data_IF_076590091883
#
_entry.id   IF_076590091883
#
_cell.length_a   1.000
_cell.length_b   1.000
_cell.length_c   1.000
_cell.angle_alpha   90.00
_cell.angle_beta   90.00
_cell.angle_gamma   90.00
#
_symmetry.space_group_name_H-M   'P 1'
#
loop_
_entity.id
_entity.type
_entity.pdbx_description
1 polymer ?
#
# COMPACT_ATOMS: atom_id res chain seq x y z
N UNK A 1 -10.74 1.39 6.07
CA UNK A 1 -10.71 0.48 4.69
C UNK A 1 -10.34 -0.69 4.78
N UNK A 2 -10.59 -1.99 4.18
CA UNK A 2 -9.77 -3.35 4.41
C UNK A 2 -8.70 -2.92 3.72
N UNK A 3 -7.46 -3.98 4.00
CA UNK A 3 -6.40 -4.40 3.47
C UNK A 3 -7.21 -5.05 1.58
N UNK A 4 -7.59 -5.52 1.65
CA UNK A 4 -7.90 -7.07 0.81
C UNK A 4 -9.83 -6.71 0.58
N UNK A 5 -10.17 -6.92 -0.58
CA UNK A 5 -11.37 -6.79 -0.72
C UNK A 5 -12.31 -7.79 -0.53
N UNK A 6 -12.12 -8.74 -0.12
CA UNK A 6 -12.50 -10.25 0.75
C UNK A 6 -11.72 -10.74 1.76
N UNK A 7 -12.76 -11.52 2.71
CA UNK A 7 -12.10 -12.50 3.64
C UNK A 7 -10.93 -13.76 3.05
N UNK A 8 -9.52 -13.37 2.64
CA UNK A 8 -9.43 -14.72 2.16
C UNK A 8 -8.59 -13.93 0.90
N UNK A 9 -7.22 -14.00 0.09
CA UNK A 9 -6.16 -13.62 -0.40
C UNK A 9 -7.48 -13.13 -1.75
N UNK A 10 -6.60 -11.79 -2.17
CA UNK A 10 -7.10 -11.38 -3.41
C UNK A 10 -6.79 -11.65 -4.60
N UNK A 11 -7.09 -12.19 -5.13
CA UNK A 11 -7.10 -13.37 -6.45
C UNK A 11 -7.60 -12.28 -7.64
N UNK A 12 -7.14 -12.20 -8.69
CA UNK A 12 -7.51 -11.39 -10.05
C UNK A 12 -8.52 -11.87 -10.14
N UNK A 13 -9.62 -12.97 -10.52
CA UNK A 13 -10.88 -13.23 -10.67
C UNK A 13 -11.64 -12.76 -9.48
N UNK A 14 -11.70 -12.88 -8.75
CA UNK A 14 -12.72 -12.31 -7.45
C UNK A 14 -12.48 -10.72 -7.22
N UNK A 15 -11.20 -10.23 -8.10
CA UNK A 15 -10.97 -8.13 -7.55
C UNK A 15 -11.80 -7.91 -9.32
N UNK A 16 -11.96 -8.13 -10.17
CA UNK A 16 -12.46 -8.07 -11.62
C UNK A 16 -14.01 -8.63 -11.44
N UNK A 17 -14.18 -9.69 -11.01
CA UNK A 17 -15.46 -10.72 -11.15
C UNK A 17 -16.49 -9.54 -9.64
N UNK A 18 -16.12 -9.45 -8.60
CA UNK A 18 -16.55 -9.03 -7.27
C UNK A 18 -16.39 -7.47 -6.93
N UNK A 19 -15.27 -7.09 -6.30
CA UNK A 19 -14.56 -6.50 -5.73
C UNK A 19 -14.36 -4.57 -6.70
N UNK A 20 -14.14 -4.83 -7.97
CA UNK A 20 -14.47 -3.59 -8.84
C UNK A 20 -15.79 -3.31 -9.61
N UNK A 21 -16.78 -4.09 -9.68
CA UNK A 21 -18.58 -4.53 -9.62
C UNK A 21 -19.00 -4.13 -8.62
N UNK A 22 -18.57 -4.30 -7.67
CA UNK A 22 -19.29 -3.61 -6.11
C UNK A 22 -19.16 -2.89 -5.71
N UNK A 23 -20.05 -1.79 -5.61
CA UNK A 23 -19.72 -0.65 -4.86
C UNK A 23 -19.68 -0.34 -3.58
N UNK A 24 -20.33 -1.33 -2.73
CA UNK A 24 -20.28 -1.69 -1.41
C UNK A 24 -18.78 -2.33 -0.80
N UNK A 25 -17.94 -2.83 -1.63
CA UNK A 25 -16.66 -3.13 -1.25
C UNK A 25 -15.60 -1.83 -1.28
N UNK A 26 -14.74 -1.56 -0.89
CA UNK A 26 -13.70 -0.68 -0.40
C UNK A 26 -12.86 -1.74 0.01
N UNK A 27 -11.64 -1.10 -0.96
CA UNK A 27 -10.28 -2.13 -0.26
C UNK A 27 -9.26 -0.93 -0.71
N UNK A 28 -8.03 -0.75 0.01
CA UNK A 28 -7.10 0.05 -0.61
C UNK A 28 -6.57 -0.38 -1.77
N UNK A 29 -6.04 -1.61 -2.56
CA UNK A 29 -6.00 -1.47 -4.12
C UNK A 29 -6.75 -1.08 -5.18
N UNK A 30 -8.52 -1.21 -4.64
CA UNK A 30 -9.52 -0.49 -5.15
C UNK A 30 -9.28 0.81 -5.97
N UNK A 31 -8.46 1.69 -4.81
CA UNK A 31 -8.26 2.90 -5.22
C UNK A 31 -6.79 3.21 -6.55
N UNK A 32 -5.99 2.39 -6.66
CA UNK A 32 -4.69 2.18 -7.41
C UNK A 32 -5.04 1.95 -9.44
N UNK A 33 -6.29 0.88 -9.12
CA UNK A 33 -6.74 0.10 -10.31
C UNK A 33 -6.80 1.38 -11.63
N UNK A 34 -7.71 1.86 -11.23
CA UNK A 34 -8.14 3.45 -12.27
C UNK A 34 -7.07 4.38 -12.52
N UNK A 35 -5.97 4.48 -11.64
CA UNK A 35 -5.15 5.57 -11.30
C UNK A 35 -3.59 4.94 -12.31
N UNK A 36 -3.18 3.94 -11.86
CA UNK A 36 -2.03 3.74 -12.52
C UNK A 36 -1.84 2.60 -13.84
N UNK A 37 -1.59 3.32 -14.25
CA UNK A 37 -1.12 2.58 -16.08
C UNK A 37 -0.40 1.22 -15.26
N UNK A 38 -0.98 -0.04 -16.07
CA UNK A 38 -0.60 -1.58 -15.74
C UNK A 38 -0.66 -1.89 -14.78
N UNK A 39 -1.44 -1.07 -13.81
CA UNK A 39 -1.70 -1.94 -12.83
C UNK A 39 -1.52 -3.37 -12.56
N UNK A 40 -1.73 -3.74 -11.82
CA UNK A 40 -1.26 -5.24 -11.43
C UNK A 40 -1.54 -5.63 -10.17
N UNK A 41 -2.22 -5.97 -9.51
CA UNK A 41 -2.17 -6.98 -8.11
C UNK A 41 -1.42 -7.90 -7.76
N UNK A 42 -0.21 -8.29 -7.13
CA UNK A 42 0.49 -9.16 -6.54
C UNK A 42 0.13 -9.56 -5.30
N UNK A 43 -0.90 -10.55 -5.02
CA UNK A 43 -1.13 -10.93 -3.87
C UNK A 43 0.44 -11.55 -3.21
N UNK A 44 0.70 -11.47 -2.35
CA UNK A 44 2.46 -12.01 -1.68
C UNK A 44 2.39 -13.22 -1.15
N UNK A 45 2.32 -13.95 -2.03
CA UNK A 45 2.68 -15.58 -2.09
C UNK A 45 4.15 -16.09 -2.72
N UNK A 46 5.37 -15.57 -1.97
CA UNK A 46 6.76 -16.06 -2.60
C UNK A 46 7.39 -14.42 -2.52
N UNK A 47 8.31 -14.80 -3.37
CA UNK A 47 9.48 -13.64 -3.52
C UNK A 47 8.75 -12.49 -4.54
N UNK A 48 7.75 -11.91 -4.44
CA UNK A 48 7.07 -10.90 -5.03
C UNK A 48 7.16 -10.03 -4.30
N UNK A 49 7.44 -8.47 -4.80
CA UNK A 49 7.72 -7.29 -3.38
C UNK A 49 6.50 -6.59 -3.73
N UNK A 50 5.26 -6.48 -2.32
CA UNK A 50 4.28 -5.64 -2.84
C UNK A 50 3.19 -6.61 -3.01
N UNK A 51 1.74 -5.42 -3.13
CA UNK A 51 0.59 -6.29 -3.02
C UNK A 51 -0.03 -5.54 -4.15
N UNK A 52 0.76 -4.64 -5.02
CA UNK A 52 0.56 -4.39 -6.27
C UNK A 52 1.71 -3.70 -7.14
N UNK A 53 1.51 -3.08 -8.38
CA UNK A 53 2.92 -2.79 -9.23
C UNK A 53 1.89 -2.04 -10.22
N UNK A 54 2.48 -1.40 -10.92
CA UNK A 54 2.01 -0.21 -11.80
C UNK A 54 3.59 0.50 -12.45
N UNK A 55 3.21 1.14 -13.26
CA UNK A 55 4.11 2.32 -13.66
C UNK A 55 3.74 3.71 -13.63
N UNK A 56 4.83 4.44 -12.95
CA UNK A 56 4.27 5.82 -12.65
C UNK A 56 5.38 6.65 -13.56
N UNK A 57 4.87 7.90 -14.40
CA UNK A 57 5.95 9.01 -14.84
C UNK A 57 6.50 10.23 -13.85
N UNK A 58 6.99 10.14 -14.09
CA UNK A 58 7.81 11.47 -13.34
C UNK A 58 8.72 12.37 -14.46
N UNK A 59 8.15 13.61 -14.58
CA UNK A 59 8.32 14.35 -15.52
C UNK A 59 8.42 13.44 -16.89
N UNK A 60 9.84 13.13 -17.71
CA UNK A 60 10.11 12.88 -18.80
C UNK A 60 10.68 11.01 -18.62
N UNK A 61 10.36 10.69 -17.46
CA UNK A 61 10.77 9.20 -17.14
C UNK A 61 9.64 8.19 -16.43
N UNK A 62 10.07 7.17 -16.94
CA UNK A 62 8.91 6.04 -16.57
C UNK A 62 9.63 5.45 -15.51
N UNK A 63 8.60 4.82 -14.15
CA UNK A 63 9.22 4.26 -13.38
C UNK A 63 8.41 2.66 -13.49
N UNK A 64 9.30 1.85 -12.65
CA UNK A 64 8.16 0.51 -11.69
C UNK A 64 7.77 0.69 -10.37
N UNK A 65 7.00 0.86 -10.75
CA UNK A 65 6.34 0.56 -8.41
C UNK A 65 5.89 -0.58 -8.36
N UNK A 66 6.30 -0.91 -7.03
CA UNK A 66 5.90 -1.94 -6.52
C UNK A 66 5.31 -1.05 -4.77
N UNK A 67 3.88 -1.30 -5.08
CA UNK A 67 3.12 -0.58 -3.39
C UNK A 67 3.39 -2.19 -2.60
N UNK A 68 3.31 -1.28 -1.13
CA UNK A 68 3.37 -2.50 -0.19
C UNK A 68 2.13 -1.35 0.54
N UNK A 69 1.13 -2.46 0.81
CA UNK A 69 -0.20 -2.00 1.12
C UNK A 69 -0.39 -2.51 2.79
N UNK A 70 -0.69 -2.25 3.52
CA UNK A 70 -1.16 -2.36 4.97
C UNK A 70 -2.64 -1.42 5.49
N UNK A 71 -3.22 -2.35 6.21
CA UNK A 71 -4.56 -1.69 7.52
C UNK A 71 -3.96 -0.87 7.89
N UNK A 72 -4.75 -0.28 8.76
CA UNK A 72 -4.36 0.39 10.12
C UNK A 72 -4.08 -0.33 11.05
N UNK A 73 -3.21 -0.16 11.73
CA UNK A 73 -2.90 -0.70 13.36
C UNK A 73 -3.01 0.03 14.54
N UNK A 74 -2.61 -0.55 15.77
CA UNK A 74 -1.95 -0.25 16.72
C UNK A 74 -1.23 -1.23 17.52
N UNK A 75 -0.53 -0.90 17.94
CA UNK A 75 -0.01 -1.75 18.95
C UNK A 75 -0.53 -2.47 20.48
N UNK A 76 -1.61 -2.44 20.13
CA UNK A 76 -2.55 -3.22 21.39
C UNK A 76 -3.31 -4.01 20.83
N UNK A 77 -3.24 -5.51 21.80
CA UNK A 77 -4.18 -6.56 21.47
C UNK A 77 -5.92 -6.26 21.56
N UNK A 78 -5.87 -5.50 21.99
CA UNK A 78 -7.73 -4.77 21.73
C UNK A 78 -8.25 -4.12 20.60
N UNK A 79 -9.61 -4.95 20.54
CA UNK A 79 -10.30 -4.30 19.39
C UNK A 79 -10.39 -2.64 19.58
N UNK A 80 -9.43 -2.19 19.60
CA UNK A 80 -9.90 -0.54 19.11
C UNK A 80 -10.82 -0.10 18.03
N UNK A 81 -11.52 0.95 17.86
CA UNK A 81 -12.23 1.29 16.79
C UNK A 81 -11.03 2.04 16.00
N UNK A 82 -11.73 1.93 14.70
CA UNK A 82 -10.74 2.68 13.36
C UNK A 82 -10.45 3.76 13.62
N UNK A 83 -11.06 4.23 14.30
CA UNK A 83 -10.99 6.27 14.42
C UNK A 83 -10.01 6.08 15.19
N UNK A 84 -9.91 5.45 16.22
CA UNK A 84 -8.54 5.53 17.47
C UNK A 84 -7.68 5.12 16.67
N UNK A 85 -7.21 4.25 15.68
CA UNK A 85 -5.87 4.07 14.98
C UNK A 85 -5.40 4.93 13.97
N UNK A 86 -6.37 5.66 13.33
CA UNK A 86 -6.45 6.70 12.50
C UNK A 86 -5.43 7.98 13.03
N UNK A 87 -5.92 7.91 14.29
CA UNK A 87 -5.15 9.28 15.16
C UNK A 87 -3.41 8.96 15.62
N UNK A 88 -3.69 7.55 15.15
CA UNK A 88 -1.86 7.28 15.73
C UNK A 88 -0.85 7.06 14.78
N UNK A 89 0.49 7.38 15.06
CA UNK A 89 1.08 7.35 13.62
C UNK A 89 1.35 5.86 13.93
N UNK A 90 1.37 5.21 12.70
CA UNK A 90 2.50 3.50 11.94
C UNK A 90 3.81 3.28 12.83
N UNK A 91 3.86 2.35 14.17
CA UNK A 91 5.36 2.50 14.58
C UNK A 91 6.24 1.18 13.92
N UNK A 92 7.09 1.55 13.85
CA UNK A 92 8.64 0.15 13.24
C UNK A 92 8.28 -0.60 14.41
N UNK A 93 7.60 -0.70 15.56
CA UNK A 93 7.42 -1.54 16.62
C UNK A 93 5.93 -2.55 16.14
N UNK A 94 5.23 -1.93 15.63
CA UNK A 94 3.43 -2.71 14.91
C UNK A 94 4.61 -3.71 14.73
N UNK A 95 2.93 -4.38 14.54
CA UNK A 95 3.24 -5.83 13.10
C UNK A 95 3.40 -5.63 11.72
N UNK A 96 2.53 -4.63 11.61
CA UNK A 96 2.43 -4.18 10.09
C UNK A 96 3.80 -3.67 10.03
N UNK A 97 4.23 -2.71 10.53
CA UNK A 97 5.58 -1.99 10.76
C UNK A 97 6.29 -2.62 10.37
N UNK A 98 7.18 -4.18 11.04
CA UNK A 98 7.62 -5.13 10.88
C UNK A 98 7.65 -5.62 9.67
N UNK A 99 6.62 -6.07 9.38
CA UNK A 99 6.22 -6.59 8.04
C UNK A 99 6.51 -5.61 6.80
N UNK A 100 6.47 -4.41 6.91
CA UNK A 100 6.62 -3.31 5.78
C UNK A 100 8.18 -3.23 6.11
N UNK A 101 8.65 -3.40 6.62
CA UNK A 101 10.49 -3.08 6.67
C UNK A 101 10.58 -4.85 6.25
N UNK A 102 10.19 -5.93 6.33
CA UNK A 102 10.61 -7.34 5.99
C UNK A 102 10.36 -7.30 4.53
N UNK A 103 9.57 -6.42 4.40
CA UNK A 103 8.69 -6.87 2.57
C UNK A 103 9.91 -5.88 1.93
N UNK A 104 9.99 -4.84 2.64
CA UNK A 104 11.09 -3.84 1.33
C UNK A 104 12.68 -4.52 1.92
N UNK A 105 12.79 -4.69 3.05
CA UNK A 105 14.67 -5.72 2.83
C UNK A 105 14.83 -6.84 1.94
N UNK A 106 14.22 -8.01 2.24
CA UNK A 106 13.53 -9.31 1.38
C UNK A 106 13.28 -9.10 0.46
N UNK A 107 12.27 -8.13 -0.29
CA UNK A 107 12.14 -8.22 -1.61
C UNK A 107 12.34 -6.95 -2.42
N UNK A 108 12.54 -5.55 -1.62
CA UNK A 108 11.87 -4.31 -2.26
C UNK A 108 13.43 -4.06 -2.86
N UNK A 109 14.52 -4.33 -2.19
CA UNK A 109 15.71 -4.11 -2.38
C UNK A 109 16.69 -5.35 -3.26
N UNK A 110 15.95 -6.18 -3.18
CA UNK A 110 17.16 -7.14 -4.27
C UNK A 110 16.31 -7.08 -5.47
N UNK A 111 15.02 -6.05 -5.89
CA UNK A 111 14.36 -6.37 -7.12
C UNK A 111 14.98 -5.45 -8.09
N UNK A 112 15.39 -6.04 -9.10
CA UNK A 112 16.49 -4.85 -9.45
C UNK A 112 15.50 -4.27 -10.44
N UNK A 113 14.15 -4.86 -11.07
CA UNK A 113 13.26 -4.27 -11.82
C UNK A 113 12.45 -3.24 -11.32
N UNK A 114 12.14 -3.30 -9.83
CA UNK A 114 11.42 -2.02 -9.15
C UNK A 114 12.51 -0.99 -8.87
N UNK A 115 12.11 0.26 -9.22
CA UNK A 115 12.79 1.43 -8.77
C UNK A 115 12.15 2.52 -7.99
N UNK A 116 10.30 2.10 -7.64
CA UNK A 116 9.88 2.82 -7.36
C UNK A 116 9.21 2.23 -5.98
N UNK A 117 9.52 2.40 -4.58
CA UNK A 117 8.84 1.34 -3.50
C UNK A 117 7.48 2.63 -3.25
N UNK A 118 6.36 2.23 -3.04
CA UNK A 118 5.23 3.41 -2.11
C UNK A 118 4.88 2.57 -1.06
N UNK A 119 5.27 2.96 0.05
CA UNK A 119 4.01 2.31 1.04
C UNK A 119 2.86 2.83 1.14
N UNK A 120 1.37 2.58 1.57
CA UNK A 120 0.25 2.37 1.02
C UNK A 120 -0.39 2.32 2.51
N UNK A 121 -1.06 3.16 3.15
CA UNK A 121 -1.64 3.03 4.37
C UNK A 121 -2.84 4.33 4.94
N UNK A 122 -4.11 4.00 5.18
CA UNK A 122 -5.33 4.82 5.82
C UNK A 122 -4.76 5.11 7.08
N UNK A 123 -2.79 5.35 7.79
CA UNK A 123 -3.07 6.19 8.35
C UNK A 123 -1.38 6.75 8.51
N UNK A 124 -1.34 8.02 9.27
CA UNK A 124 0.27 8.43 9.59
C UNK A 124 1.20 7.70 9.82
N UNK A 125 2.67 7.70 9.21
CA UNK A 125 3.86 6.75 9.48
C UNK A 125 4.24 8.19 10.71
N UNK A 126 5.03 7.27 11.61
CA UNK A 126 5.88 7.54 12.34
C UNK A 126 7.23 7.84 11.78
N UNK A 127 7.51 9.33 12.09
CA UNK A 127 8.89 9.79 11.58
C UNK A 127 10.28 9.10 11.73
N UNK A 128 10.61 8.34 12.39
CA UNK A 128 11.18 6.77 12.93
C UNK A 128 11.46 5.69 11.74
N UNK A 129 10.03 5.00 11.36
CA UNK A 129 9.62 4.18 10.50
C UNK A 129 9.85 5.16 9.17
N UNK A 130 9.42 6.23 8.55
CA UNK A 130 9.69 7.12 7.77
C UNK A 130 11.59 6.88 6.86
N UNK A 131 12.04 7.51 8.14
CA UNK A 131 13.03 7.34 8.28
C UNK A 131 14.28 5.91 7.74
N UNK A 132 13.88 5.02 8.58
CA UNK A 132 14.31 3.68 8.33
C UNK A 132 13.94 3.31 7.06
N UNK A 133 13.15 3.47 6.34
CA UNK A 133 12.28 3.15 4.85
C UNK A 133 13.37 3.73 3.97
N UNK A 134 13.42 5.51 4.19
CA UNK A 134 14.26 6.47 3.62
C UNK A 134 15.65 5.89 3.41
N UNK A 135 16.53 5.49 4.72
CA UNK A 135 17.82 4.79 4.50
C UNK A 135 18.46 3.30 4.07
N UNK A 136 17.04 2.83 4.06
CA UNK A 136 16.53 1.60 3.21
C UNK A 136 16.67 1.71 1.84
N UNK A 137 15.69 2.33 1.21
CA UNK A 137 15.82 2.97 0.01
C UNK A 137 16.68 3.45 -0.82
N UNK A 138 17.80 4.30 0.19
CA UNK A 138 19.12 4.69 -0.30
C UNK A 138 20.57 4.22 -0.79
N UNK A 139 20.02 2.82 0.49
CA UNK A 139 21.01 1.60 0.36
C UNK A 139 20.90 0.91 -0.72
N UNK A 140 19.69 0.85 -1.37
CA UNK A 140 19.17 0.19 -2.84
C UNK A 140 18.99 0.53 -4.33
N UNK A 141 19.66 1.98 -3.66
CA UNK A 141 19.40 3.05 -5.04
C UNK A 141 17.86 2.73 -5.38
N UNK A 142 16.76 2.26 -4.60
CA UNK A 142 15.69 2.74 -4.27
C UNK A 142 15.29 4.15 -4.41
N UNK A 143 14.00 4.43 -4.99
CA UNK A 143 13.13 6.03 -4.80
C UNK A 143 11.88 4.89 -4.03
N UNK A 144 11.52 6.04 -2.84
CA UNK A 144 10.12 5.58 -2.14
C UNK A 144 9.22 6.94 -1.83
N UNK A 145 8.33 6.52 -1.61
CA UNK A 145 6.80 7.28 -1.49
C UNK A 145 6.35 7.00 -0.71
N UNK A 146 5.35 7.56 0.32
CA UNK A 146 4.85 7.49 1.15
C UNK A 146 3.21 7.97 0.85
N UNK A 147 2.22 6.76 1.20
CA UNK A 147 0.69 7.39 0.47
C UNK A 147 -0.29 7.35 2.00
N UNK A 148 -0.12 7.57 2.70
CA UNK A 148 -0.41 8.16 4.05
C UNK A 148 -2.28 8.67 4.14
N UNK A 149 -2.59 8.88 5.02
CA UNK A 149 -4.20 9.28 4.98
C UNK A 149 -4.80 9.98 4.06
N UNK A 150 -4.05 11.00 3.97
CA UNK A 150 -4.28 12.68 3.58
C UNK A 150 -4.44 12.50 1.81
N UNK A 151 -3.28 11.61 1.53
CA UNK A 151 -3.07 11.39 -0.14
C UNK A 151 -3.73 10.06 -0.22
N UNK A 152 -4.54 9.27 0.63
CA UNK A 152 -5.62 8.23 0.18
C UNK A 152 -6.76 8.74 0.13
N UNK A 153 -7.17 9.61 1.23
CA UNK A 153 -8.20 10.23 1.27
C UNK A 153 -8.72 11.08 -0.41
N UNK A 154 -7.86 11.88 -0.36
CA UNK A 154 -7.36 12.72 -1.74
C UNK A 154 -8.11 11.54 -2.84
N UNK A 155 -6.96 10.47 -3.13
CA UNK A 155 -6.99 9.81 -4.01
C UNK A 155 -8.68 9.23 -4.32
N UNK A 156 -9.06 8.69 -3.20
CA UNK A 156 -10.76 8.57 -3.49
C UNK A 156 -11.34 9.57 -3.93
N UNK A 157 -11.79 10.61 -3.14
CA UNK A 157 -12.02 11.72 -3.80
C UNK A 157 -12.05 12.24 -5.37
N UNK A 158 -11.05 11.58 -5.97
CA UNK A 158 -11.03 12.35 -7.24
C UNK A 158 -11.21 11.21 -8.35
N UNK A 159 -11.17 9.93 -7.72
CA UNK A 159 -11.71 8.37 -7.60
C UNK A 159 -13.60 8.78 -8.24
N UNK A 160 -13.61 8.64 -9.35
CA UNK A 160 -15.34 8.77 -9.71
C UNK A 160 -15.96 7.27 -9.52
N UNK A 161 -15.02 6.11 -9.75
CA UNK A 161 -15.28 5.10 -9.54
C UNK A 161 -15.27 4.34 -7.78
N UNK A 162 -15.51 5.30 -6.98
CA UNK A 162 -15.75 4.82 -5.76
C UNK A 162 -16.47 6.11 -5.19
N UNK A 163 -17.31 5.32 -4.51
CA UNK A 163 -18.63 6.16 -3.95
C UNK A 163 -18.75 5.87 -2.50
N UNK A 164 -17.49 6.87 -1.98
CA UNK A 164 -17.76 6.73 -0.07
C UNK A 164 -19.22 6.97 0.11
N UNK A 165 -19.79 6.47 1.44
CA UNK A 165 -21.08 6.87 1.54
C UNK A 165 -20.84 7.27 2.96
#
# INVERSE_FOLDING_TARGET
MKEKCESGGCSYKKIEGGCMQNEKMMCLPKIFYSVLPKFKLQPHKGMECGDMSGEVKVGNKSYELKGIIKKNSENRSQKTSDDRKIMKPLLSTSREGQEIIRQFVEQGMIDTRCQMIAVIIPQYIDASLKGTLRHLARLSGKKITFIELDEVAELISINNNIKVL
#
